data_IF_015335701416
#
_entry.id   IF_015335701416
#
_cell.length_a   1.000
_cell.length_b   1.000
_cell.length_c   1.000
_cell.angle_alpha   90.00
_cell.angle_beta   90.00
_cell.angle_gamma   90.00
#
_symmetry.space_group_name_H-M   'P 1'
#
loop_
_entity.id
_entity.type
_entity.pdbx_description
1 polymer ?
#
# COMPACT_ATOMS: atom_id res chain seq x y z
N UNK A 1 -16.85 15.12 0.70
CA UNK A 1 -17.33 14.27 1.20
C UNK A 1 -18.95 14.32 1.58
N UNK A 2 -19.67 15.22 2.07
CA UNK A 2 -20.98 15.05 2.02
C UNK A 2 -22.23 13.77 1.35
N UNK A 3 -21.41 13.79 0.03
CA UNK A 3 -22.27 12.57 -0.58
C UNK A 3 -22.04 11.34 -0.36
N UNK A 4 -20.72 11.50 0.73
CA UNK A 4 -20.53 9.82 1.17
C UNK A 4 -21.36 9.51 2.21
N UNK A 5 -22.07 10.15 2.22
CA UNK A 5 -23.19 9.95 3.21
C UNK A 5 -24.39 9.44 3.36
N UNK A 6 -24.16 8.55 1.86
CA UNK A 6 -25.55 7.51 1.32
C UNK A 6 -25.07 6.39 2.61
N UNK A 7 -25.98 6.20 3.22
CA UNK A 7 -26.85 6.06 4.25
C UNK A 7 -26.17 4.06 3.91
N UNK A 8 -25.55 3.79 5.09
CA UNK A 8 -24.94 2.19 4.49
C UNK A 8 -26.37 1.26 5.04
N UNK A 9 -26.67 0.42 3.86
CA UNK A 9 -27.85 -0.62 4.51
C UNK A 9 -27.50 -1.75 4.95
N UNK A 10 -26.15 -2.26 4.62
CA UNK A 10 -25.62 -3.14 5.57
C UNK A 10 -24.52 -2.16 6.91
N UNK A 11 -24.80 -3.23 8.13
CA UNK A 11 -24.38 -2.45 8.49
C UNK A 11 -22.46 -3.44 9.03
N UNK A 12 -21.62 -2.90 8.03
CA UNK A 12 -20.79 -3.51 7.86
C UNK A 12 -19.68 -2.64 7.29
N UNK A 13 -18.54 -1.98 8.49
CA UNK A 13 -17.42 -1.47 7.90
C UNK A 13 -16.53 -1.73 7.95
N UNK A 14 -16.01 -1.10 6.66
CA UNK A 14 -14.91 -1.91 5.67
C UNK A 14 -13.53 -0.64 5.67
N UNK A 15 -12.65 -1.67 6.31
CA UNK A 15 -11.50 -0.36 6.47
C UNK A 15 -10.27 -1.66 5.40
N UNK A 16 -9.39 -1.01 4.82
CA UNK A 16 -8.78 -1.51 3.45
C UNK A 16 -7.37 -0.81 3.37
N UNK A 17 -6.26 -2.16 3.66
CA UNK A 17 -5.00 -1.71 3.45
C UNK A 17 -4.34 -2.60 1.85
N UNK A 18 -3.98 -1.94 1.12
CA UNK A 18 -3.81 -2.21 -0.46
C UNK A 18 -2.54 -1.94 -0.57
N UNK A 19 -1.23 -2.52 -0.80
CA UNK A 19 -0.02 -2.67 -1.58
C UNK A 19 -0.13 -2.79 -3.14
N UNK A 20 1.49 -1.90 -3.38
CA UNK A 20 1.79 -2.17 -4.68
C UNK A 20 3.97 -2.36 -4.58
N UNK A 21 4.18 -2.36 -5.83
CA UNK A 21 5.29 -2.95 -6.55
C UNK A 21 6.05 -1.40 -6.40
N UNK A 22 5.43 -0.49 -7.02
CA UNK A 22 5.76 0.65 -7.50
C UNK A 22 6.01 1.57 -5.94
N UNK A 23 6.88 2.56 -5.73
CA UNK A 23 7.45 3.03 -4.41
C UNK A 23 6.76 4.02 -4.04
N UNK A 24 5.77 4.74 -4.31
CA UNK A 24 4.75 5.68 -4.01
C UNK A 24 3.48 5.22 -3.54
N UNK A 25 2.94 4.90 -2.21
CA UNK A 25 1.61 4.55 -1.68
C UNK A 25 0.63 5.32 -2.85
N UNK A 26 1.02 6.69 -3.37
CA UNK A 26 -0.55 7.28 -3.95
C UNK A 26 -0.58 6.86 -5.56
N UNK A 27 0.00 5.26 -5.43
CA UNK A 27 -0.27 4.66 -7.11
C UNK A 27 -1.77 3.59 -6.72
N UNK A 28 -1.82 3.44 -5.44
CA UNK A 28 -2.96 2.62 -4.88
C UNK A 28 -4.12 3.28 -4.86
N UNK A 29 -4.63 4.73 -5.14
CA UNK A 29 -5.48 6.02 -5.10
C UNK A 29 -6.78 4.77 -5.69
N UNK A 30 -6.37 4.36 -6.97
CA UNK A 30 -7.55 4.18 -8.11
C UNK A 30 -8.15 2.83 -7.45
N UNK A 31 -6.93 1.99 -6.63
CA UNK A 31 -7.78 0.66 -6.20
C UNK A 31 -8.32 1.19 -5.01
N UNK A 32 -8.05 2.28 -4.53
CA UNK A 32 -9.24 2.11 -3.21
C UNK A 32 -10.38 2.64 -3.70
N UNK A 33 -10.32 3.71 -4.54
CA UNK A 33 -11.74 3.74 -5.34
C UNK A 33 -12.35 3.00 -5.95
N UNK A 34 -11.67 2.03 -6.25
CA UNK A 34 -12.84 0.54 -6.93
C UNK A 34 -13.13 0.11 -5.49
N UNK A 35 -12.61 0.04 -4.72
CA UNK A 35 -13.41 -0.12 -3.58
C UNK A 35 -14.24 0.13 -2.93
N UNK A 36 -13.86 1.62 -2.77
CA UNK A 36 -15.13 2.82 -1.98
C UNK A 36 -16.43 2.62 -3.22
N UNK A 37 -15.92 2.45 -4.62
CA UNK A 37 -17.56 2.14 -5.39
C UNK A 37 -18.14 0.74 -5.20
N UNK A 38 -17.46 -0.07 -4.73
CA UNK A 38 -17.87 -1.42 -4.73
C UNK A 38 -18.52 -1.52 -3.51
N UNK A 39 -18.12 -1.01 -2.22
CA UNK A 39 -18.91 -0.49 -1.09
C UNK A 39 -20.51 -0.02 -0.96
N UNK A 40 -20.16 1.29 -1.69
CA UNK A 40 -21.40 2.20 -1.96
C UNK A 40 -22.64 0.96 -2.72
N UNK A 41 -21.83 0.58 -3.87
CA UNK A 41 -23.14 -0.70 -4.60
C UNK A 41 -23.35 -1.43 -2.96
N UNK A 42 -22.46 -2.23 -3.02
CA UNK A 42 -23.10 -3.39 -1.93
C UNK A 42 -23.58 -2.77 -0.67
N UNK A 43 -23.97 -1.22 -0.26
CA UNK A 43 -24.17 -0.92 0.62
C UNK A 43 -23.80 -0.98 2.21
N UNK A 44 -22.28 -1.16 1.87
CA UNK A 44 -21.66 -1.26 3.47
C UNK A 44 -20.90 0.53 3.12
N UNK A 45 -20.36 0.43 4.45
CA UNK A 45 -19.89 1.79 4.50
C UNK A 45 -18.08 1.55 4.74
N UNK A 46 -17.91 2.04 3.49
CA UNK A 46 -15.93 2.51 3.56
C UNK A 46 -15.59 3.38 4.39
N UNK A 47 -15.09 3.00 5.43
CA UNK A 47 -14.32 3.88 6.15
C UNK A 47 -12.80 4.43 6.15
N UNK A 48 -12.41 3.79 5.10
CA UNK A 48 -11.29 4.26 4.95
C UNK A 48 -9.76 3.72 4.57
N UNK A 49 -9.13 3.62 3.84
CA UNK A 49 -7.91 2.97 3.06
C UNK A 49 -6.63 3.42 3.75
N UNK A 50 -5.88 2.23 3.26
CA UNK A 50 -4.28 2.87 3.51
C UNK A 50 -3.67 2.08 2.09
N UNK A 51 -3.20 3.17 1.02
CA UNK A 51 -2.34 2.61 0.07
C UNK A 51 -0.88 2.72 0.55
N UNK A 52 0.06 1.22 0.41
CA UNK A 52 1.49 1.43 0.58
C UNK A 52 2.14 1.09 -0.43
N UNK A 53 3.15 2.17 -0.90
CA UNK A 53 4.29 1.83 -1.92
C UNK A 53 5.65 0.54 -1.43
N UNK A 54 6.14 0.54 -1.93
CA UNK A 54 7.09 -0.39 -2.44
C UNK A 54 7.28 -1.60 -1.24
N UNK A 55 5.64 -2.47 -1.55
CA UNK A 55 5.31 -3.90 -0.81
C UNK A 55 6.93 -4.04 -0.78
N UNK A 56 7.50 -4.51 -1.77
CA UNK A 56 8.35 -5.96 -1.90
C UNK A 56 9.63 -5.52 -0.76
N UNK A 57 9.80 -4.45 -0.82
CA UNK A 57 10.68 -3.60 0.29
C UNK A 57 10.18 -3.73 2.06
N UNK A 58 9.17 -4.01 2.19
CA UNK A 58 8.87 -4.14 3.48
C UNK A 58 8.89 -5.30 3.99
N UNK A 59 9.23 -6.83 2.91
CA UNK A 59 9.41 -7.53 2.80
C UNK A 59 10.82 -7.77 3.62
N UNK A 60 11.56 -6.91 2.75
CA UNK A 60 13.23 -7.16 2.57
C UNK A 60 13.25 -6.41 4.58
N UNK A 61 12.75 -5.85 4.65
CA UNK A 61 12.73 -4.89 6.29
C UNK A 61 12.31 -5.41 7.29
N UNK A 62 11.73 -6.76 6.90
CA UNK A 62 11.12 -7.73 8.11
C UNK A 62 11.54 -7.34 9.40
N UNK A 63 12.56 -7.67 9.67
CA UNK A 63 13.71 -7.43 10.65
C UNK A 63 14.23 -5.86 11.91
N UNK A 64 13.17 -5.08 10.90
CA UNK A 64 13.26 -3.73 11.22
C UNK A 64 12.26 -2.69 12.50
N UNK A 65 12.41 -2.57 13.05
CA UNK A 65 11.43 -1.70 14.35
C UNK A 65 10.28 -1.02 13.29
N UNK A 66 9.01 -0.98 13.62
CA UNK A 66 8.15 -0.45 13.31
C UNK A 66 8.24 0.70 13.68
N UNK A 67 8.47 0.98 14.55
CA UNK A 67 8.13 2.75 15.28
C UNK A 67 9.32 3.56 14.86
N UNK A 68 10.29 3.26 14.49
CA UNK A 68 11.08 4.15 14.25
C UNK A 68 12.11 3.68 12.83
N UNK A 69 12.88 4.24 11.90
CA UNK A 69 13.59 4.02 10.85
C UNK A 69 12.45 3.70 9.73
N UNK A 70 12.77 3.23 8.71
CA UNK A 70 12.01 2.65 7.12
C UNK A 70 10.73 2.61 7.12
N UNK A 71 10.15 1.44 8.25
CA UNK A 71 8.90 1.44 8.62
C UNK A 71 8.00 2.39 9.10
N UNK A 72 8.53 3.42 9.50
CA UNK A 72 7.98 4.22 10.78
C UNK A 72 6.74 5.37 9.75
N UNK A 73 6.28 5.37 8.97
CA UNK A 73 5.32 6.08 7.80
C UNK A 73 4.29 5.07 8.06
N UNK A 74 4.68 3.94 7.63
CA UNK A 74 3.69 2.49 7.60
C UNK A 74 2.79 2.40 8.80
N UNK A 75 4.09 2.20 9.68
CA UNK A 75 3.17 1.99 11.31
C UNK A 75 2.30 3.18 11.47
N UNK A 76 2.82 4.40 11.21
CA UNK A 76 1.73 5.37 11.76
C UNK A 76 0.48 5.53 11.14
N UNK A 77 0.35 5.09 10.10
CA UNK A 77 -0.53 5.24 9.06
C UNK A 77 -1.67 3.54 9.55
N UNK A 78 -1.23 2.75 10.20
CA UNK A 78 -1.66 1.43 10.66
C UNK A 78 -2.30 1.56 11.89
N UNK A 79 -1.32 2.50 13.04
CA UNK A 79 -1.94 2.88 14.16
C UNK A 79 -3.04 3.92 14.22
N UNK A 80 -3.45 4.71 12.84
CA UNK A 80 -4.07 5.66 12.47
C UNK A 80 -5.39 5.03 12.23
N UNK A 81 -5.04 4.00 11.48
CA UNK A 81 -6.27 2.79 10.98
C UNK A 81 -6.98 1.92 12.42
N UNK A 82 -6.27 1.20 13.47
CA UNK A 82 -6.33 0.52 14.91
C UNK A 82 -7.28 1.36 15.22
N UNK A 83 -7.40 2.72 15.55
CA UNK A 83 -8.00 3.82 16.23
C UNK A 83 -9.32 4.06 15.77
N UNK A 84 -9.07 4.35 14.39
CA UNK A 84 -10.37 4.08 14.05
C UNK A 84 -11.42 2.65 13.64
N UNK A 85 -10.72 1.98 13.62
CA UNK A 85 -11.52 0.66 14.43
C UNK A 85 -12.04 0.16 15.49
N UNK A 86 -11.50 0.97 16.59
CA UNK A 86 -11.68 0.62 17.95
C UNK A 86 -12.55 1.72 17.80
N UNK A 87 -12.68 3.20 17.66
CA UNK A 87 -13.87 3.82 17.70
C UNK A 87 -14.05 3.83 16.80
N UNK A 88 -14.86 3.14 15.90
CA UNK A 88 -15.91 2.93 14.97
C UNK A 88 -15.91 3.84 14.21
N UNK A 89 -14.55 4.37 13.96
CA UNK A 89 -14.91 5.89 12.85
C UNK A 89 -14.89 5.71 11.63
N UNK A 90 -14.55 6.55 10.88
CA UNK A 90 -14.05 7.45 9.03
C UNK A 90 -12.61 7.51 9.23
N UNK A 91 -12.05 7.36 8.72
CA UNK A 91 -10.71 8.45 8.41
C UNK A 91 -10.82 8.99 7.14
N UNK A 92 -9.74 9.27 6.72
CA UNK A 92 -9.07 9.85 5.19
C UNK A 92 -8.22 8.81 4.87
N UNK A 93 -8.57 8.52 3.60
CA UNK A 93 -7.97 7.61 2.83
C UNK A 93 -6.14 8.37 2.96
N UNK A 94 -5.17 7.23 3.46
CA UNK A 94 -3.83 7.79 3.52
C UNK A 94 -2.99 7.05 2.55
N UNK A 95 -1.65 7.98 1.80
CA UNK A 95 -0.95 6.84 1.10
C UNK A 95 0.49 6.99 1.91
N UNK A 96 1.20 6.09 2.30
CA UNK A 96 2.64 6.02 2.57
C UNK A 96 3.44 5.13 2.09
N UNK A 97 4.42 5.13 2.26
CA UNK A 97 5.56 4.41 1.59
C UNK A 97 6.72 4.15 2.70
N UNK A 98 7.65 3.18 2.68
CA UNK A 98 8.71 2.98 3.62
C UNK A 98 9.63 4.25 3.27
N UNK A 99 10.23 4.93 4.58
CA UNK A 99 11.17 6.12 4.78
C UNK A 99 12.29 5.94 3.83
N UNK A 100 12.61 5.71 2.62
CA UNK A 100 14.10 5.65 1.95
C UNK A 100 13.89 6.78 0.81
N UNK A 101 15.32 6.66 -0.03
CA UNK A 101 15.51 7.10 -1.10
C UNK A 101 14.86 6.48 -2.32
N UNK A 102 13.77 6.94 -3.09
CA UNK A 102 13.54 6.43 -4.35
C UNK A 102 14.58 5.95 -5.17
N UNK A 103 15.75 6.33 -5.58
CA UNK A 103 16.42 5.64 -6.22
C UNK A 103 17.80 4.47 -5.68
N UNK A 104 17.48 4.41 -4.03
CA UNK A 104 17.75 3.19 -3.46
C UNK A 104 16.96 2.13 -3.94
N UNK A 105 15.43 2.16 -3.48
CA UNK A 105 14.32 1.31 -3.93
C UNK A 105 14.30 1.01 -5.41
N UNK A 106 14.70 1.65 -6.50
CA UNK A 106 15.01 1.29 -7.59
C UNK A 106 16.41 0.42 -7.77
N UNK A 107 17.75 0.48 -6.99
CA UNK A 107 18.16 -0.01 -7.73
C UNK A 107 18.52 -1.78 -6.52
N UNK A 108 17.76 -1.67 -5.42
CA UNK A 108 17.37 -2.75 -4.79
C UNK A 108 16.36 -4.00 -5.67
N UNK A 109 15.34 -3.39 -6.29
CA UNK A 109 14.61 -3.85 -7.19
C UNK A 109 15.39 -4.20 -8.21
N UNK A 110 15.92 -4.02 -8.95
CA UNK A 110 16.80 -4.24 -10.12
C UNK A 110 17.32 -5.37 -9.56
N UNK A 111 18.32 -5.18 -8.53
CA UNK A 111 19.33 -6.32 -8.21
C UNK A 111 18.42 -7.60 -7.83
N UNK A 112 17.33 -7.41 -7.25
CA UNK A 112 16.30 -8.38 -6.73
C UNK A 112 16.30 -9.29 -8.26
N UNK A 113 15.53 -8.53 -9.16
CA UNK A 113 15.41 -9.18 -9.97
C UNK A 113 16.39 -9.85 -11.01
N UNK A 114 17.86 -9.24 -10.90
CA UNK A 114 18.85 -9.95 -11.98
C UNK A 114 18.94 -11.10 -10.84
N UNK A 115 18.83 -10.91 -9.83
CA UNK A 115 19.22 -12.45 -8.74
C UNK A 115 18.58 -13.68 -9.15
N UNK A 116 16.96 -13.23 -9.32
CA UNK A 116 16.11 -14.18 -10.00
C UNK A 116 15.78 -14.36 -10.87
N UNK A 117 16.08 -13.76 -12.48
CA UNK A 117 16.54 -13.50 -13.97
C UNK A 117 18.13 -14.78 -13.45
N UNK A 118 19.00 -14.51 -12.91
CA UNK A 118 20.20 -15.87 -12.75
C UNK A 118 19.49 -17.09 -12.49
N UNK A 119 18.90 -16.94 -10.99
CA UNK A 119 18.93 -18.29 -10.60
C UNK A 119 17.70 -19.00 -12.07
N UNK A 120 17.15 -18.42 -12.22
CA UNK A 120 15.84 -18.90 -13.13
C UNK A 120 16.59 -19.63 -14.84
N UNK A 121 17.85 -19.46 -14.63
CA UNK A 121 18.78 -19.94 -16.11
C UNK A 121 18.38 -18.68 -17.10
N UNK A 122 18.13 -17.11 -16.62
CA UNK A 122 18.34 -16.26 -17.83
C UNK A 122 19.39 -14.86 -17.42
N UNK A 123 19.59 -14.69 -18.46
CA UNK A 123 20.48 -13.98 -18.76
C UNK A 123 19.71 -12.40 -18.51
N UNK A 124 20.06 -11.49 -17.61
CA UNK A 124 19.52 -9.96 -17.03
C UNK A 124 20.01 -9.21 -17.94
N UNK A 125 21.15 -8.83 -19.29
CA UNK A 125 21.26 -8.03 -20.29
C UNK A 125 20.91 -8.33 -21.53
N UNK A 126 19.84 -9.96 -21.77
CA UNK A 126 19.20 -10.01 -22.36
C UNK A 126 17.23 -9.83 -22.58
N UNK A 127 17.19 -9.62 -20.88
CA UNK A 127 15.84 -9.76 -20.72
C UNK A 127 15.47 -7.80 -21.24
N UNK A 128 16.30 -7.37 -20.57
CA UNK A 128 16.41 -5.44 -21.05
C UNK A 128 16.99 -5.28 -22.11
N UNK A 129 16.23 -4.82 -23.10
CA UNK A 129 16.91 -4.20 -24.21
C UNK A 129 17.37 -3.10 -24.39
N UNK A 130 18.14 -2.61 -25.27
CA UNK A 130 19.41 -1.69 -25.21
C UNK A 130 18.55 -0.43 -26.22
N UNK A 131 18.38 0.00 -25.10
CA UNK A 131 17.54 1.46 -26.32
C UNK A 131 18.69 2.07 -27.07
#
# INVERSE_FOLDING_TARGET
MGEGTKACTVKVNLYVIVNCGFFEGKQNRYALQVVENWCTKSGMCFMGGIGIGAGPMLNEIQAMAWEHGPKAPVDKALRRMREAIITDTAFENSYVQPAFPRSLYIKMAHHSWNKQLKKNGYDPKRVYPKR
#
